data_IF_601706828354
#
_entry.id   IF_601706828354
#
_cell.length_a   1.000
_cell.length_b   1.000
_cell.length_c   1.000
_cell.angle_alpha   90.00
_cell.angle_beta   90.00
_cell.angle_gamma   90.00
#
_symmetry.space_group_name_H-M   'P 1'
#
loop_
_entity.id
_entity.type
_entity.pdbx_description
1 polymer ?
#
# COMPACT_ATOMS: atom_id res chain seq x y z
N UNK A 1 -18.36 9.58 19.59
CA UNK A 1 -19.08 10.20 18.41
C UNK A 1 -18.09 10.13 16.71
N UNK A 2 -18.88 8.94 16.17
CA UNK A 2 -18.22 8.40 14.87
C UNK A 2 -17.56 9.94 13.73
N UNK A 3 -15.83 10.04 13.96
CA UNK A 3 -15.68 10.70 13.02
C UNK A 3 -16.40 10.47 11.49
N UNK A 4 -16.73 11.85 10.95
CA UNK A 4 -17.21 12.36 9.88
C UNK A 4 -15.76 12.32 8.77
N UNK A 5 -16.49 11.66 7.37
CA UNK A 5 -15.43 11.20 6.17
C UNK A 5 -15.23 12.53 6.01
N UNK A 6 -13.79 12.37 5.79
CA UNK A 6 -13.42 14.21 5.05
C UNK A 6 -13.92 14.25 3.76
N UNK A 7 -14.81 13.32 3.64
CA UNK A 7 -15.80 13.50 1.77
C UNK A 7 -16.81 12.97 1.86
N UNK A 8 -17.95 13.68 1.40
CA UNK A 8 -19.42 13.74 1.77
C UNK A 8 -19.62 12.11 0.94
N UNK A 9 -19.91 10.93 1.61
CA UNK A 9 -20.59 10.22 0.81
C UNK A 9 -22.20 9.76 0.62
N UNK A 10 -22.70 9.73 -0.40
CA UNK A 10 -24.12 10.06 -1.06
C UNK A 10 -24.47 8.04 -0.80
N UNK A 11 -25.38 7.89 -0.21
CA UNK A 11 -25.67 6.86 0.08
C UNK A 11 -27.23 6.26 -0.93
N UNK A 12 -27.05 5.19 -1.32
CA UNK A 12 -28.50 5.15 -2.12
C UNK A 12 -28.97 3.51 -2.15
N UNK A 13 -30.19 3.11 -2.55
CA UNK A 13 -30.40 1.98 -2.18
C UNK A 13 -30.85 0.86 -3.56
N UNK A 14 -30.50 -0.08 -3.95
CA UNK A 14 -30.75 -0.50 -5.32
C UNK A 14 -31.85 -1.60 -5.08
N UNK A 15 -32.72 -1.76 -6.27
CA UNK A 15 -33.19 -2.87 -6.55
C UNK A 15 -33.01 -3.88 -6.29
N UNK A 16 -33.90 -4.72 -5.82
CA UNK A 16 -33.48 -5.98 -5.54
C UNK A 16 -31.81 -6.38 -4.98
N UNK A 17 -31.50 -5.62 -4.05
CA UNK A 17 -30.94 -5.69 -3.32
C UNK A 17 -31.03 -5.32 -2.06
N UNK A 18 -30.82 -5.68 -0.71
CA UNK A 18 -30.99 -5.25 0.48
C UNK A 18 -29.59 -4.58 1.06
N UNK A 19 -30.10 -3.24 1.57
CA UNK A 19 -28.76 -2.44 2.53
C UNK A 19 -28.85 -1.31 1.42
N UNK A 20 -27.82 -0.54 1.98
CA UNK A 20 -27.25 0.86 1.58
C UNK A 20 -26.29 0.60 0.68
N UNK A 21 -25.84 1.30 -0.34
CA UNK A 21 -24.95 1.34 -1.07
C UNK A 21 -24.50 2.67 -1.35
N UNK A 22 -22.89 2.84 -1.65
CA UNK A 22 -22.53 3.89 -1.99
C UNK A 22 -21.14 3.78 -3.42
N UNK A 23 -21.04 4.56 -3.81
CA UNK A 23 -19.95 4.55 -4.94
C UNK A 23 -18.35 5.05 -4.33
N UNK A 24 -17.58 3.99 -4.46
CA UNK A 24 -16.33 4.17 -3.91
C UNK A 24 -15.55 4.81 -4.94
N UNK A 25 -14.69 5.43 -4.51
CA UNK A 25 -13.69 6.15 -5.70
C UNK A 25 -12.76 5.39 -5.96
N UNK A 26 -12.79 3.82 -5.57
CA UNK A 26 -11.46 3.00 -5.77
C UNK A 26 -12.24 2.05 -6.75
N UNK A 27 -13.15 1.26 -6.14
CA UNK A 27 -13.42 -0.37 -6.44
C UNK A 27 -14.99 0.35 -6.93
N UNK A 28 -15.89 1.49 -7.15
CA UNK A 28 -16.99 1.46 -7.54
C UNK A 28 -18.36 1.28 -6.62
N UNK A 29 -19.06 0.80 -7.07
CA UNK A 29 -20.22 0.71 -6.23
C UNK A 29 -20.51 -0.56 -5.45
N UNK A 30 -20.77 -0.30 -3.92
CA UNK A 30 -20.53 -1.23 -3.13
C UNK A 30 -21.00 -1.33 -2.17
N UNK A 31 -21.72 -2.29 -1.11
CA UNK A 31 -22.53 -2.10 -0.03
C UNK A 31 -21.81 -1.58 1.08
N UNK A 32 -22.28 -0.86 1.91
CA UNK A 32 -21.60 -0.20 3.56
C UNK A 32 -20.95 -1.81 3.99
N UNK A 33 -21.66 -2.94 3.86
CA UNK A 33 -21.02 -3.78 4.91
C UNK A 33 -19.68 -4.42 4.38
N UNK A 34 -19.67 -4.54 2.37
CA UNK A 34 -18.80 -4.60 2.33
C UNK A 34 -17.61 -4.01 2.10
N UNK A 35 -17.54 -2.45 2.18
CA UNK A 35 -16.72 -1.69 2.53
C UNK A 35 -16.12 -1.87 4.20
N UNK A 36 -16.95 -2.06 5.03
CA UNK A 36 -16.64 -2.59 6.37
C UNK A 36 -15.69 -3.60 6.64
N UNK A 37 -15.94 -4.78 5.66
CA UNK A 37 -15.27 -6.00 5.46
C UNK A 37 -13.62 -6.02 4.98
N UNK A 38 -14.11 -5.03 3.89
CA UNK A 38 -12.82 -4.92 3.19
C UNK A 38 -11.61 -3.55 4.16
N UNK A 39 -12.24 -3.23 4.66
CA UNK A 39 -11.52 -2.13 5.75
C UNK A 39 -10.96 -3.53 6.84
N UNK A 40 -11.35 -3.66 7.16
CA UNK A 40 -11.04 -4.49 8.53
C UNK A 40 -10.05 -6.08 7.93
N UNK A 41 -10.32 -6.43 6.71
CA UNK A 41 -9.50 -7.37 6.20
C UNK A 41 -8.47 -6.80 5.31
N UNK A 42 -8.28 -5.75 5.38
CA UNK A 42 -7.22 -4.77 4.75
C UNK A 42 -5.77 -5.67 5.39
N UNK A 43 -5.78 -5.30 6.45
CA UNK A 43 -4.24 -5.22 7.40
C UNK A 43 -4.14 -6.69 7.27
N UNK A 44 -4.81 -7.57 7.01
CA UNK A 44 -4.54 -8.96 7.03
C UNK A 44 -4.60 -9.47 5.77
N UNK A 45 -4.65 -9.16 4.28
CA UNK A 45 -4.67 -9.35 3.10
C UNK A 45 -3.12 -9.33 2.52
N UNK A 46 -2.46 -10.50 3.12
CA UNK A 46 -1.16 -10.19 2.63
C UNK A 46 -1.29 -10.94 0.76
N UNK A 47 -2.45 -11.62 0.61
CA UNK A 47 -2.65 -12.26 -0.74
C UNK A 47 -2.51 -11.74 -1.97
N UNK A 48 -2.79 -10.60 -1.90
CA UNK A 48 -2.91 -9.45 -3.43
C UNK A 48 -2.99 -8.13 -3.58
N UNK A 49 -2.32 -7.64 -2.57
CA UNK A 49 -2.56 -6.23 -2.69
C UNK A 49 -3.79 -5.08 -3.41
N UNK A 50 -5.10 -6.21 -3.37
CA UNK A 50 -6.11 -5.45 -3.67
C UNK A 50 -6.94 -4.92 -2.61
N UNK A 51 -6.51 -4.62 -1.08
CA UNK A 51 -6.94 -3.96 -0.25
C UNK A 51 -6.13 -3.02 0.42
N UNK A 52 -5.05 -2.88 -0.74
CA UNK A 52 -4.12 -1.83 0.20
C UNK A 52 -4.77 -0.20 -0.14
N UNK A 53 -5.44 0.11 -0.62
CA UNK A 53 -6.33 1.56 -0.71
C UNK A 53 -7.54 1.37 0.16
N UNK A 54 -7.75 0.23 0.98
CA UNK A 54 -8.94 0.01 2.01
C UNK A 54 -7.83 0.29 3.49
N UNK A 55 -6.36 0.26 3.48
CA UNK A 55 -5.95 0.62 4.80
C UNK A 55 -5.52 1.95 5.37
N UNK A 56 -6.57 2.00 6.61
CA UNK A 56 -7.05 3.59 6.69
C UNK A 56 -7.86 4.27 6.28
N UNK A 57 -8.23 3.74 5.68
CA UNK A 57 -9.54 4.84 4.66
C UNK A 57 -10.25 5.49 5.73
N UNK A 58 -10.97 6.63 5.58
CA UNK A 58 -11.76 7.39 6.63
C UNK A 58 -13.31 6.57 6.28
N UNK A 59 -13.62 6.33 5.41
CA UNK A 59 -14.96 5.87 4.31
C UNK A 59 -14.90 4.84 5.42
N UNK A 60 -14.32 4.21 5.16
CA UNK A 60 -14.22 2.37 5.69
C UNK A 60 -14.19 2.23 7.08
N UNK A 61 -13.32 3.18 8.01
CA UNK A 61 -13.46 3.15 9.04
C UNK A 61 -14.69 3.96 9.54
N UNK A 62 -15.68 4.81 9.25
CA UNK A 62 -17.03 5.48 9.66
C UNK A 62 -17.78 4.01 9.16
N UNK A 63 -17.44 3.26 7.95
CA UNK A 63 -18.59 1.67 7.89
C UNK A 63 -18.70 0.84 8.75
N UNK A 64 -17.37 0.87 9.21
CA UNK A 64 -16.41 -0.30 10.23
C UNK A 64 -17.02 0.33 11.90
N UNK A 65 -17.50 1.54 11.79
CA UNK A 65 -17.85 1.83 13.41
C UNK A 65 -17.09 1.99 13.87
N UNK A 66 -15.36 2.64 14.00
CA UNK A 66 -14.12 2.77 14.24
C UNK A 66 -13.74 4.25 14.00
N UNK A 67 -13.96 4.78 15.28
CA UNK A 67 -13.74 6.39 15.54
C UNK A 67 -12.26 7.08 15.13
N UNK A 68 -11.45 6.47 15.17
CA UNK A 68 -10.37 6.65 13.80
C UNK A 68 -10.13 5.80 13.21
N UNK A 69 -9.56 6.14 11.81
CA UNK A 69 -8.63 4.89 11.22
C UNK A 69 -7.86 4.40 11.99
N UNK A 70 -7.23 3.01 12.05
CA UNK A 70 -6.26 2.68 13.30
C UNK A 70 -4.87 3.27 12.80
N UNK A 71 -4.22 3.82 13.49
CA UNK A 71 -3.30 4.40 12.85
C UNK A 71 -2.38 3.78 12.37
N UNK A 72 -1.93 3.81 11.19
CA UNK A 72 -1.38 2.35 10.03
C UNK A 72 -0.41 2.13 11.09
N UNK A 73 -0.92 0.52 11.44
CA UNK A 73 -0.05 0.31 12.68
C UNK A 73 0.86 -0.01 11.90
N UNK A 74 2.10 0.27 12.93
CA UNK A 74 3.81 0.38 12.62
C UNK A 74 4.20 -1.19 11.66
N UNK A 75 4.38 -1.40 10.44
CA UNK A 75 4.37 -2.85 9.86
C UNK A 75 4.69 -3.36 10.69
N UNK A 76 4.26 -4.39 10.83
CA UNK A 76 4.63 -5.75 12.01
C UNK A 76 5.92 -6.18 11.69
N UNK A 77 6.53 -5.82 12.82
CA UNK A 77 7.96 -5.82 13.26
C UNK A 77 8.89 -6.63 11.96
N UNK A 78 7.55 -8.19 11.98
CA UNK A 78 7.97 -9.16 11.07
C UNK A 78 8.28 -8.86 9.76
N UNK A 79 7.60 -7.99 9.06
CA UNK A 79 8.36 -7.28 7.77
C UNK A 79 9.99 -6.28 7.99
N UNK A 80 9.71 -5.89 8.60
CA UNK A 80 11.25 -5.14 8.79
C UNK A 80 12.76 -6.05 8.94
N UNK A 81 12.15 -6.88 9.73
CA UNK A 81 13.39 -8.10 10.11
C UNK A 81 12.92 -9.19 9.59
N UNK A 82 12.55 -9.88 8.59
CA UNK A 82 12.08 -10.85 7.85
C UNK A 82 12.72 -10.42 6.61
N UNK A 83 13.10 -11.30 5.49
CA UNK A 83 13.14 -11.60 4.31
C UNK A 83 12.04 -11.72 3.58
N UNK A 84 11.07 -10.06 3.68
CA UNK A 84 9.78 -10.54 2.55
C UNK A 84 9.62 -9.05 1.86
N UNK A 85 9.43 -9.43 0.85
CA UNK A 85 9.42 -8.20 -0.20
C UNK A 85 8.05 -6.81 0.72
N UNK A 86 9.22 -5.46 0.44
CA UNK A 86 8.26 -4.25 1.34
C UNK A 86 7.17 -4.00 0.00
N UNK A 87 7.45 -4.45 -1.07
CA UNK A 87 6.51 -3.79 -1.96
C UNK A 87 5.40 -4.61 -2.45
N UNK A 88 5.55 -6.10 -2.66
CA UNK A 88 4.05 -7.07 -2.09
C UNK A 88 4.05 -7.63 -1.02
N UNK A 89 4.46 -7.87 -0.15
CA UNK A 89 4.56 -8.07 1.19
C UNK A 89 4.46 -9.93 1.33
N UNK A 90 5.07 -10.47 0.32
CA UNK A 90 5.58 -11.72 0.21
C UNK A 90 6.75 -11.64 0.83
N UNK A 91 7.03 -12.97 1.30
CA UNK A 91 8.06 -13.53 2.11
C UNK A 91 8.09 -15.23 1.82
N UNK A 92 9.67 -15.97 2.07
CA UNK A 92 9.51 -17.09 1.38
C UNK A 92 8.80 -18.23 1.80
N UNK A 93 7.51 -18.07 2.81
CA UNK A 93 6.67 -18.82 2.50
C UNK A 93 5.30 -18.32 2.66
N UNK A 94 4.89 -17.66 2.05
CA UNK A 94 3.77 -16.78 1.31
C UNK A 94 3.84 -17.19 0.01
N UNK A 95 4.98 -17.49 -0.75
CA UNK A 95 4.82 -18.49 -2.08
C UNK A 95 4.67 -19.99 -2.13
N UNK A 96 3.82 -20.74 -1.86
CA UNK A 96 3.83 -21.67 -1.99
C UNK A 96 5.00 -22.99 -2.14
N UNK A 97 4.95 -24.24 -2.00
CA UNK A 97 5.57 -25.38 -1.90
C UNK A 97 6.33 -25.46 -3.29
N UNK A 98 5.89 -24.69 -4.23
CA UNK A 98 6.40 -24.64 -5.64
C UNK A 98 7.60 -24.10 -6.27
N UNK A 99 8.62 -23.44 -5.54
CA UNK A 99 9.61 -22.37 -5.92
C UNK A 99 10.71 -23.30 -4.71
N UNK A 100 11.43 -23.47 -5.86
CA UNK A 100 12.73 -24.05 -5.78
C UNK A 100 13.82 -22.69 -5.82
N UNK A 101 13.95 -22.58 -4.75
CA UNK A 101 14.53 -21.62 -4.10
C UNK A 101 14.31 -20.38 -3.45
N UNK A 102 15.42 -20.08 -2.27
CA UNK A 102 14.46 -19.08 -1.16
C UNK A 102 14.26 -17.79 -2.16
N UNK A 103 13.20 -16.95 -1.38
CA UNK A 103 12.79 -15.46 -2.27
C UNK A 103 13.94 -14.77 -2.30
N UNK A 104 14.25 -14.73 -3.32
CA UNK A 104 15.53 -13.59 -3.47
C UNK A 104 15.06 -11.91 -3.51
N UNK A 105 15.91 -11.46 -2.77
CA UNK A 105 15.32 -9.87 -2.40
C UNK A 105 16.47 -8.94 -3.98
N UNK A 106 16.17 -8.23 -3.92
CA UNK A 106 17.28 -6.96 -4.61
C UNK A 106 17.07 -5.59 -4.21
N UNK A 107 17.81 -4.79 -4.83
CA UNK A 107 17.61 -3.24 -4.25
C UNK A 107 18.06 -3.05 -2.76
N UNK A 108 19.23 -3.36 -2.60
CA UNK A 108 19.38 -3.79 -0.93
C UNK A 108 18.83 -4.44 0.09
N UNK A 109 17.86 -5.34 -0.65
CA UNK A 109 16.94 -6.54 -0.06
C UNK A 109 15.99 -6.15 -0.05
N UNK A 110 15.26 -5.12 -0.42
CA UNK A 110 13.48 -4.55 0.01
C UNK A 110 12.95 -4.86 -1.11
N UNK A 111 12.96 -5.24 -2.33
CA UNK A 111 11.92 -6.05 -3.20
C UNK A 111 12.50 -7.04 -3.38
N UNK A 112 11.18 -8.29 -4.33
CA UNK A 112 11.52 -9.32 -4.58
C UNK A 112 11.98 -9.08 -6.33
N UNK A 113 12.45 -10.15 -7.14
CA UNK A 113 12.88 -10.06 -8.48
C UNK A 113 11.52 -9.94 -9.18
N UNK A 114 10.04 -10.34 -8.72
CA UNK A 114 9.06 -10.39 -9.63
C UNK A 114 8.55 -8.66 -9.47
N UNK A 115 8.78 -8.24 -8.28
CA UNK A 115 7.98 -6.80 -8.27
C UNK A 115 9.30 -5.78 -8.85
N UNK A 116 10.10 -6.08 -9.07
CA UNK A 116 11.60 -5.50 -9.68
C UNK A 116 11.22 -5.71 -11.40
N UNK A 117 10.71 -6.73 -11.83
CA UNK A 117 10.43 -6.93 -13.34
C UNK A 117 9.46 -6.33 -13.30
N UNK A 118 8.04 -6.15 -12.83
CA UNK A 118 6.88 -5.72 -12.89
C UNK A 118 7.03 -3.79 -13.20
N UNK A 119 8.11 -3.35 -11.96
CA UNK A 119 8.79 -1.76 -11.89
C UNK A 119 8.99 -1.47 -13.31
N UNK A 120 10.40 -2.80 -14.09
CA UNK A 120 10.56 -2.55 -15.45
C UNK A 120 9.76 -2.52 -16.50
N UNK A 121 8.99 -3.26 -16.46
CA UNK A 121 7.50 -2.91 -17.42
C UNK A 121 6.76 -1.87 -17.20
N UNK A 122 6.48 -1.12 -15.93
CA UNK A 122 5.91 -0.38 -15.68
C UNK A 122 6.45 1.28 -16.95
N UNK A 123 7.83 1.33 -16.42
CA UNK A 123 9.18 1.80 -16.49
C UNK A 123 8.78 2.09 -18.32
N UNK A 124 9.23 0.66 -18.58
CA UNK A 124 9.06 0.29 -20.68
C UNK A 124 7.91 0.93 -21.22
N UNK A 125 6.53 0.90 -20.60
CA UNK A 125 5.55 1.04 -21.03
C UNK A 125 4.91 -0.15 -21.36
N UNK A 126 5.62 -1.57 -21.52
CA UNK A 126 5.32 -2.83 -21.75
C UNK A 126 5.69 -4.00 -21.28
N UNK A 127 4.78 -5.12 -20.76
CA UNK A 127 5.24 -6.17 -19.90
C UNK A 127 5.91 -7.29 -20.99
N UNK A 128 6.35 -8.43 -19.96
CA UNK A 128 6.89 -9.34 -21.38
C UNK A 128 6.38 -9.90 -22.26
N UNK A 129 4.97 -8.93 -22.77
CA UNK A 129 4.07 -10.00 -23.55
C UNK A 129 3.78 -8.94 -24.52
N UNK A 130 4.49 -7.61 -24.27
CA UNK A 130 4.02 -5.97 -25.22
C UNK A 130 2.84 -5.76 -24.71
N UNK A 131 1.93 -6.18 -23.78
CA UNK A 131 0.51 -5.66 -23.47
C UNK A 131 1.20 -4.32 -22.13
N UNK A 132 -0.13 -3.49 -22.04
CA UNK A 132 0.38 -2.66 -21.07
C UNK A 132 0.19 -2.97 -19.75
N UNK A 133 1.09 -2.75 -18.84
CA UNK A 133 1.21 -3.28 -17.39
C UNK A 133 0.05 -2.91 -16.19
N UNK A 134 -0.47 -3.97 -16.12
CA UNK A 134 -1.81 -3.64 -15.07
C UNK A 134 -1.19 -3.48 -13.59
N UNK A 135 -0.13 -4.26 -13.29
CA UNK A 135 0.03 -4.39 -11.79
C UNK A 135 1.19 -3.29 -11.75
N UNK A 136 0.93 -2.37 -10.50
CA UNK A 136 1.88 -1.06 -10.57
C UNK A 136 1.97 -0.24 -11.31
N UNK A 137 0.93 -0.02 -11.84
CA UNK A 137 1.01 0.83 -13.34
C UNK A 137 0.56 2.48 -12.51
N UNK A 138 0.66 2.62 -10.83
CA UNK A 138 0.61 4.03 -10.26
C UNK A 138 2.15 4.13 -9.57
N UNK A 139 3.18 3.38 -9.75
CA UNK A 139 4.19 3.77 -9.66
C UNK A 139 4.59 5.19 -9.35
N UNK A 140 4.85 6.08 -8.67
CA UNK A 140 5.32 7.34 -8.18
C UNK A 140 6.78 7.61 -7.80
N UNK A 141 7.43 8.23 -7.72
CA UNK A 141 8.90 8.72 -7.06
C UNK A 141 8.25 9.76 -6.04
N UNK A 142 9.37 9.62 -5.25
CA UNK A 142 8.58 10.76 -3.95
C UNK A 142 9.97 10.85 -2.84
N UNK A 143 9.44 11.88 -2.07
CA UNK A 143 10.68 12.50 -1.21
C UNK A 143 9.87 11.98 0.32
N UNK A 144 10.87 11.42 0.95
CA UNK A 144 10.48 10.70 2.37
C UNK A 144 11.42 11.93 3.56
N UNK A 145 10.65 12.80 4.30
CA UNK A 145 11.33 13.19 5.89
C UNK A 145 11.79 12.75 6.14
N UNK A 146 12.83 12.19 7.02
CA UNK A 146 12.80 11.57 8.37
C UNK A 146 13.87 12.13 9.52
N UNK A 147 13.04 12.03 10.76
CA UNK A 147 14.42 12.78 11.58
C UNK A 147 14.89 11.79 12.52
N UNK A 148 16.17 11.78 12.32
CA UNK A 148 17.65 11.58 13.15
C UNK A 148 17.75 12.07 14.91
N UNK A 149 18.11 11.56 15.34
CA UNK A 149 18.48 11.55 16.94
C UNK A 149 18.47 13.25 17.12
N UNK A 150 19.28 14.23 15.68
CA UNK A 150 19.75 15.88 16.06
C UNK A 150 19.03 16.20 14.83
N UNK A 151 19.22 15.64 13.88
CA UNK A 151 18.23 16.29 12.47
C UNK A 151 17.00 15.95 11.88
N UNK A 152 16.34 16.87 10.99
CA UNK A 152 15.27 16.67 10.27
C UNK A 152 16.14 16.12 8.93
N UNK A 153 16.22 15.17 8.39
CA UNK A 153 17.01 15.38 7.16
C UNK A 153 15.59 14.40 5.61
N UNK A 154 15.63 15.25 5.17
CA UNK A 154 14.88 15.34 3.74
C UNK A 154 15.79 14.10 2.69
N UNK A 155 15.29 13.07 2.39
CA UNK A 155 15.55 12.69 1.75
C UNK A 155 15.17 11.88 0.49
N UNK A 156 15.21 12.44 -1.00
CA UNK A 156 14.73 12.11 -1.99
C UNK A 156 14.71 10.12 -2.25
N UNK A 157 13.53 9.75 -2.25
CA UNK A 157 13.63 7.98 -2.67
C UNK A 157 14.36 7.92 -3.96
N UNK A 158 15.59 7.45 -4.03
CA UNK A 158 15.89 7.04 -5.73
C UNK A 158 15.01 6.49 -6.67
N UNK A 159 14.50 5.24 -6.00
CA UNK A 159 13.64 4.33 -6.52
C UNK A 159 11.90 4.44 -6.65
N UNK A 160 11.38 4.31 -7.73
CA UNK A 160 9.33 4.68 -7.36
C UNK A 160 9.35 3.54 -6.33
N UNK A 161 7.95 3.80 -5.75
CA UNK A 161 6.98 3.31 -4.64
C UNK A 161 5.73 3.09 -5.34
N UNK A 162 5.09 2.31 -4.65
CA UNK A 162 3.62 1.60 -4.91
C UNK A 162 2.90 2.70 -4.21
N UNK A 163 3.42 2.61 -2.61
CA UNK A 163 2.54 3.55 -1.48
C UNK A 163 3.60 4.08 -0.46
N UNK A 164 3.11 4.84 0.23
CA UNK A 164 3.79 5.44 1.42
C UNK A 164 4.20 4.35 2.88
N UNK A 165 3.87 3.32 2.26
CA UNK A 165 4.10 1.55 3.37
C UNK A 165 5.48 1.54 2.59
N UNK A 166 5.46 1.31 1.68
CA UNK A 166 6.58 0.75 0.89
C UNK A 166 7.51 1.55 1.15
N UNK A 167 7.85 2.60 1.12
CA UNK A 167 8.75 4.10 1.39
C UNK A 167 8.76 4.07 2.74
N UNK A 168 8.34 3.78 3.78
CA UNK A 168 8.51 3.93 5.51
C UNK A 168 9.38 2.47 5.55
N UNK A 169 9.04 1.47 4.86
CA UNK A 169 9.57 -0.06 4.76
C UNK A 169 10.90 -0.15 4.56
N UNK A 170 11.33 0.29 3.20
CA UNK A 170 12.48 1.06 2.42
C UNK A 170 13.34 1.58 3.61
N UNK A 171 12.91 2.36 3.65
CA UNK A 171 14.19 3.25 4.78
C UNK A 171 14.42 2.69 6.51
N UNK A 172 13.11 1.99 6.88
CA UNK A 172 13.36 0.72 7.95
C UNK A 172 14.31 0.03 7.74
N UNK A 173 14.23 -0.51 6.52
CA UNK A 173 15.16 -2.13 6.15
C UNK A 173 16.40 -1.35 5.76
N UNK A 174 16.61 -0.24 5.02
CA UNK A 174 17.98 0.30 4.77
C UNK A 174 18.79 1.61 6.04
N UNK A 175 17.93 0.42 7.25
CA UNK A 175 18.66 1.18 8.85
C UNK A 175 18.78 2.36 8.94
N UNK A 176 18.14 3.39 8.40
CA UNK A 176 17.58 4.68 8.61
C UNK A 176 16.88 4.31 10.23
N UNK A 177 17.54 4.76 11.51
CA UNK A 177 17.21 3.91 12.98
C UNK A 177 16.02 5.04 13.32
N UNK A 178 15.02 4.45 13.64
CA UNK A 178 13.95 4.30 15.01
C UNK A 178 12.99 5.37 15.04
N UNK A 179 12.66 5.93 13.29
CA UNK A 179 11.29 6.63 13.29
C UNK A 179 11.54 7.06 12.14
N UNK A 180 10.65 6.91 10.97
CA UNK A 180 10.04 7.82 10.38
C UNK A 180 8.61 8.41 10.35
N UNK A 181 8.94 9.58 10.80
CA UNK A 181 7.58 10.35 10.95
C UNK A 181 7.38 11.84 9.66
N UNK A 182 6.58 11.78 9.07
CA UNK A 182 6.24 12.16 7.61
C UNK A 182 6.18 13.63 7.99
N UNK A 183 6.68 15.16 7.05
CA UNK A 183 6.39 16.43 7.38
C UNK A 183 5.67 16.58 6.27
N UNK A 184 4.50 16.55 6.38
CA UNK A 184 3.84 17.36 4.99
C UNK A 184 3.15 15.94 4.57
N UNK A 185 2.50 15.54 4.17
CA UNK A 185 2.20 14.63 2.52
C UNK A 185 3.33 14.19 1.70
N UNK A 186 3.80 13.43 1.49
CA UNK A 186 5.14 13.47 0.19
C UNK A 186 4.23 14.05 -1.17
N UNK A 187 4.68 14.29 -1.56
CA UNK A 187 4.50 14.94 -2.67
C UNK A 187 4.63 13.88 -3.91
N UNK A 188 3.88 13.32 -4.11
CA UNK A 188 3.45 12.17 -5.35
C UNK A 188 4.25 12.83 -6.85
N UNK A 189 5.14 12.59 -7.19
CA UNK A 189 5.50 13.17 -8.62
C UNK A 189 5.15 11.62 -9.61
N UNK A 190 4.01 12.32 -10.33
CA UNK A 190 3.75 10.99 -11.27
C UNK A 190 5.08 10.91 -12.27
N UNK A 191 5.50 9.16 -12.48
CA UNK A 191 5.83 9.44 -13.75
C UNK A 191 5.49 9.55 -14.85
N UNK A 192 5.76 10.58 -15.00
CA UNK A 192 5.71 11.04 -16.94
C UNK A 192 5.44 10.26 -17.66
N UNK A 193 4.54 10.01 -18.67
CA UNK A 193 4.62 9.14 -19.25
C UNK A 193 5.43 9.00 -20.70
#
# INVERSE_FOLDING_TARGET
MAAKPDFPVTYFEQEGAPGKYFACAHYGTMSVNACARNFTDAPHSVKQGRLQRCIGCSVGATHAGVDAPPAASPPSSSIVYRPACVRCRRDGRTQGSRLVGRMRLVRGGTICVSCFNREKEVVSGANAKGAKPRKWSGLFFSSVTYVTWSRAVVQVHPDPVVDRIELALTMLRRGHERGVAWSRPPVLIPLEA
#
